data_IF_269635035662
#
_entry.id   IF_269635035662
#
_cell.length_a   1.000
_cell.length_b   1.000
_cell.length_c   1.000
_cell.angle_alpha   90.00
_cell.angle_beta   90.00
_cell.angle_gamma   90.00
#
_symmetry.space_group_name_H-M   'P 1'
#
loop_
_entity.id
_entity.type
_entity.pdbx_description
1 polymer ?
#
# COMPACT_ATOMS: atom_id res chain seq x y z
N UNK A 1 6.40 -33.36 -1.11
CA UNK A 1 6.41 -31.67 -1.71
C UNK A 1 5.85 -31.02 -1.58
N UNK A 2 5.54 -29.91 -1.17
CA UNK A 2 4.19 -28.76 -0.52
C UNK A 2 5.20 -27.66 -1.66
N UNK A 3 4.13 -27.24 -1.90
CA UNK A 3 4.46 -26.21 -2.67
C UNK A 3 3.10 -24.68 -2.46
N UNK A 4 3.47 -23.56 -1.49
CA UNK A 4 2.76 -22.35 -1.47
C UNK A 4 2.29 -21.23 -2.57
N UNK A 5 1.53 -21.49 -3.24
CA UNK A 5 1.46 -20.26 -4.57
C UNK A 5 0.85 -19.01 -3.77
N UNK A 6 1.33 -18.23 -4.83
CA UNK A 6 0.72 -16.56 -4.08
C UNK A 6 -0.40 -16.44 -4.60
N UNK A 7 -1.56 -15.93 -4.18
CA UNK A 7 -2.93 -15.53 -4.89
C UNK A 7 -2.91 -14.22 -5.54
N UNK A 8 -3.81 -13.46 -5.11
CA UNK A 8 -3.98 -11.61 -5.01
C UNK A 8 -2.99 -11.49 -3.91
N UNK A 9 -1.91 -11.11 -3.56
CA UNK A 9 -1.38 -10.37 -2.67
C UNK A 9 -0.98 -8.96 -2.82
N UNK A 10 -1.59 -8.46 -3.99
CA UNK A 10 -1.16 -7.17 -3.96
C UNK A 10 -1.50 -5.68 -3.39
N UNK A 11 -2.36 -6.16 -2.21
CA UNK A 11 -2.72 -5.24 -1.38
C UNK A 11 -3.19 -5.91 -0.12
N UNK A 12 -2.56 -7.10 0.45
CA UNK A 12 -2.14 -7.60 1.38
C UNK A 12 -0.50 -7.44 1.89
N UNK A 13 -0.93 -7.13 3.69
CA UNK A 13 0.32 -7.78 4.25
C UNK A 13 -0.13 -8.01 5.07
N UNK A 14 1.13 -8.63 6.11
CA UNK A 14 0.87 -9.53 7.76
C UNK A 14 0.86 -8.61 8.23
N UNK A 15 -0.60 -8.84 9.25
CA UNK A 15 -0.90 -7.94 10.46
C UNK A 15 0.19 -6.93 10.99
N UNK A 16 1.06 -7.94 11.71
CA UNK A 16 2.35 -7.06 12.22
C UNK A 16 3.51 -6.69 11.46
N UNK A 17 3.22 -6.21 10.27
CA UNK A 17 4.28 -5.71 9.60
C UNK A 17 5.14 -4.27 9.86
N UNK A 18 4.51 -3.56 10.49
CA UNK A 18 5.05 -2.41 11.12
C UNK A 18 4.88 -2.33 12.73
N UNK A 19 4.66 -3.40 13.20
CA UNK A 19 5.44 -3.32 15.11
C UNK A 19 6.25 -2.92 15.34
N UNK A 20 6.66 -1.80 16.13
CA UNK A 20 8.10 -1.48 16.71
C UNK A 20 8.24 -2.15 18.16
N UNK A 21 7.17 -2.57 18.52
CA UNK A 21 7.55 -3.31 20.33
C UNK A 21 7.64 -4.84 20.03
N UNK A 22 7.93 -5.40 18.86
CA UNK A 22 8.25 -6.99 18.71
C UNK A 22 8.55 -7.26 17.90
N UNK A 23 9.94 -8.24 17.76
CA UNK A 23 10.73 -8.86 16.54
C UNK A 23 9.42 -9.37 15.26
N UNK A 24 10.02 -9.43 14.21
CA UNK A 24 10.07 -9.67 13.43
C UNK A 24 10.13 -11.44 13.66
N UNK A 25 8.70 -11.89 13.18
CA UNK A 25 8.79 -13.79 12.95
C UNK A 25 7.64 -14.12 12.31
N UNK A 26 7.67 -14.66 11.46
CA UNK A 26 7.05 -15.64 10.28
C UNK A 26 6.75 -17.08 10.69
N UNK A 27 7.06 -17.47 11.65
CA UNK A 27 6.50 -18.52 12.10
C UNK A 27 4.90 -18.86 12.53
N UNK A 28 4.54 -18.12 13.16
CA UNK A 28 3.44 -18.55 13.42
C UNK A 28 2.22 -18.07 12.14
N UNK A 29 2.52 -17.29 11.23
CA UNK A 29 1.84 -17.11 10.02
C UNK A 29 1.98 -18.62 9.06
N UNK A 30 3.25 -18.97 9.37
CA UNK A 30 3.51 -20.25 8.34
C UNK A 30 3.03 -21.30 9.11
N UNK A 31 2.87 -21.88 10.15
CA UNK A 31 2.26 -22.73 11.14
C UNK A 31 0.73 -22.48 11.01
N UNK A 32 0.17 -21.09 10.76
CA UNK A 32 -1.47 -20.95 10.68
C UNK A 32 -1.61 -21.38 9.07
N UNK A 33 -0.87 -21.58 8.17
CA UNK A 33 -1.48 -21.63 6.65
C UNK A 33 -0.87 -23.01 6.43
N UNK A 34 0.23 -23.96 7.07
CA UNK A 34 0.63 -25.24 6.73
C UNK A 34 -0.80 -26.02 7.79
N UNK A 35 -1.36 -25.41 8.94
CA UNK A 35 -2.04 -26.53 9.72
C UNK A 35 -4.00 -25.90 8.94
N UNK A 36 -3.73 -24.98 8.29
CA UNK A 36 -5.27 -24.68 7.69
C UNK A 36 -5.24 -26.20 5.97
N UNK A 37 -3.97 -26.13 5.64
CA UNK A 37 -3.47 -26.97 4.78
C UNK A 37 -3.63 -28.25 4.50
N UNK A 38 -3.86 -28.88 5.90
CA UNK A 38 -3.18 -29.94 6.77
C UNK A 38 -4.55 -30.64 6.99
N UNK A 39 -5.44 -29.43 7.70
CA UNK A 39 -6.79 -29.50 7.96
C UNK A 39 -7.67 -29.94 6.45
N UNK A 40 -7.12 -29.12 6.26
CA UNK A 40 -8.35 -29.18 4.43
C UNK A 40 -8.15 -30.44 3.51
N UNK A 41 -6.80 -30.83 3.48
CA UNK A 41 -6.28 -32.21 2.83
C UNK A 41 -7.11 -33.59 3.41
N UNK A 42 -7.81 -33.59 4.51
CA UNK A 42 -8.46 -34.81 4.90
C UNK A 42 -9.62 -34.82 4.53
N UNK A 43 -10.45 -33.39 3.94
CA UNK A 43 -11.43 -33.02 3.27
C UNK A 43 -11.73 -33.25 2.23
N UNK A 44 -10.47 -33.31 0.94
CA UNK A 44 -10.53 -33.78 -0.24
C UNK A 44 -10.97 -34.98 -0.85
N UNK A 45 -11.82 -34.56 -1.43
CA UNK A 45 -12.76 -36.26 -2.42
C UNK A 45 -11.75 -36.07 -3.72
N UNK A 46 -10.81 -37.22 -3.81
CA UNK A 46 -10.37 -37.12 -5.18
C UNK A 46 -11.61 -37.85 -6.08
N UNK A 47 -11.33 -37.54 -7.37
CA UNK A 47 -12.35 -38.11 -8.55
C UNK A 47 -11.41 -38.53 -9.87
N UNK A 48 -12.11 -39.51 -10.61
CA UNK A 48 -11.40 -39.74 -11.57
C UNK A 48 -10.96 -39.14 -12.78
N UNK A 49 -11.06 -37.63 -12.30
CA UNK A 49 -11.14 -36.98 -13.90
C UNK A 49 -10.08 -36.55 -14.28
N UNK A 50 -9.76 -37.13 -15.26
CA UNK A 50 -8.25 -37.21 -16.12
C UNK A 50 -8.15 -35.91 -16.91
N UNK A 51 -8.99 -34.75 -17.53
CA UNK A 51 -9.14 -33.54 -17.75
C UNK A 51 -7.95 -32.85 -17.36
N UNK A 52 -7.26 -32.69 -18.41
CA UNK A 52 -5.82 -31.58 -18.74
C UNK A 52 -6.12 -30.63 -19.96
N UNK A 53 -6.16 -29.61 -20.00
CA UNK A 53 -6.45 -28.24 -20.57
C UNK A 53 -5.52 -26.57 -20.60
N UNK A 54 -5.13 -26.56 -20.86
CA UNK A 54 -3.56 -25.31 -21.16
C UNK A 54 -4.61 -24.26 -22.25
N UNK A 55 -5.14 -23.28 -21.72
CA UNK A 55 -4.70 -22.01 -22.40
C UNK A 55 -3.57 -21.22 -22.33
N UNK A 56 -3.04 -20.65 -23.24
CA UNK A 56 -1.81 -19.54 -23.01
C UNK A 56 -2.53 -18.33 -23.98
N UNK A 57 -2.36 -17.36 -23.47
CA UNK A 57 -3.46 -16.15 -24.16
C UNK A 57 -1.69 -15.12 -24.15
N UNK A 58 -0.86 -14.36 -24.25
CA UNK A 58 -0.30 -12.88 -24.43
C UNK A 58 -1.20 -11.94 -24.36
N UNK A 59 -1.81 -11.27 -24.09
CA UNK A 59 -2.65 -10.13 -24.10
C UNK A 59 -1.78 -8.36 -23.56
N UNK A 60 -2.30 -7.73 -24.89
CA UNK A 60 -1.60 -6.10 -24.61
C UNK A 60 -2.27 -5.18 -24.31
N UNK A 61 -2.03 -5.01 -22.85
CA UNK A 61 -2.78 -4.23 -21.79
C UNK A 61 -2.16 -2.89 -21.99
N UNK A 62 -3.18 -1.71 -21.56
CA UNK A 62 -2.81 -0.28 -21.70
C UNK A 62 -2.30 0.22 -20.58
N UNK A 63 -0.92 0.98 -21.35
CA UNK A 63 0.31 1.50 -20.38
C UNK A 63 -0.28 2.41 -19.87
N UNK A 64 -0.27 3.30 -18.33
CA UNK A 64 -0.22 4.46 -17.64
C UNK A 64 0.38 5.30 -18.53
N UNK A 65 0.14 6.23 -18.48
CA UNK A 65 0.20 8.04 -18.72
C UNK A 65 0.13 8.76 -17.53
N UNK A 66 1.28 9.10 -16.94
CA UNK A 66 1.30 9.26 -15.45
C UNK A 66 1.53 11.24 -15.13
N UNK A 67 1.56 11.51 -16.71
CA UNK A 67 2.18 13.18 -17.14
C UNK A 67 1.28 13.82 -16.05
N UNK A 68 -0.15 14.23 -16.34
CA UNK A 68 -0.82 14.53 -15.66
C UNK A 68 -0.60 15.00 -13.88
N UNK A 69 -0.40 13.56 -13.66
CA UNK A 69 -0.49 13.65 -12.17
C UNK A 69 0.90 13.59 -11.42
N UNK A 70 1.66 13.06 -12.35
CA UNK A 70 3.37 13.93 -11.41
C UNK A 70 2.96 15.52 -11.53
N UNK A 71 3.21 16.17 -12.39
CA UNK A 71 2.45 17.72 -12.63
C UNK A 71 2.09 18.55 -11.43
N UNK A 72 0.71 17.63 -10.94
CA UNK A 72 0.08 17.69 -9.66
C UNK A 72 0.64 17.50 -8.37
N UNK A 73 1.40 16.56 -8.48
CA UNK A 73 2.66 16.13 -7.56
C UNK A 73 3.66 16.93 -7.08
N UNK A 74 3.76 17.35 -8.23
CA UNK A 74 5.23 18.87 -7.89
C UNK A 74 4.40 19.42 -7.39
N UNK A 75 3.60 20.35 -8.03
CA UNK A 75 2.55 21.04 -6.91
C UNK A 75 2.53 21.33 -5.95
N UNK A 76 2.10 20.21 -5.11
CA UNK A 76 1.40 20.01 -4.13
C UNK A 76 2.62 19.89 -3.42
N UNK A 77 3.73 19.18 -3.78
CA UNK A 77 5.10 18.97 -3.20
C UNK A 77 5.75 20.71 -2.80
N UNK A 78 5.80 21.04 -3.99
CA UNK A 78 5.83 22.70 -4.02
C UNK A 78 4.90 23.60 -2.41
N UNK A 79 3.73 23.49 -2.63
CA UNK A 79 2.47 23.91 -1.70
C UNK A 79 3.00 23.26 -0.22
N UNK A 80 3.91 22.21 -0.12
CA UNK A 80 4.26 21.26 1.70
C UNK A 80 5.43 22.06 2.11
N UNK A 81 6.64 22.38 1.11
CA UNK A 81 7.60 23.36 1.40
C UNK A 81 7.37 24.49 1.29
N UNK A 82 6.22 25.00 0.83
CA UNK A 82 6.02 26.73 0.98
C UNK A 82 5.50 27.05 2.63
N UNK A 83 4.79 25.63 3.04
CA UNK A 83 3.84 25.51 4.19
C UNK A 83 4.94 25.76 5.63
N UNK A 84 6.17 24.90 5.41
CA UNK A 84 7.15 24.68 6.58
C UNK A 84 7.57 26.50 7.04
N UNK A 85 7.24 26.20 8.30
CA UNK A 85 7.86 27.63 8.94
C UNK A 85 9.16 27.34 10.03
N UNK A 86 9.45 28.68 10.28
CA UNK A 86 10.62 28.44 11.26
C UNK A 86 10.30 28.34 12.39
N UNK A 87 10.95 27.65 13.52
CA UNK A 87 10.69 27.42 14.35
C UNK A 87 11.86 27.51 15.84
N UNK A 88 11.37 27.74 16.57
CA UNK A 88 12.62 28.37 18.11
C UNK A 88 12.83 26.88 18.20
N UNK A 89 12.36 25.63 18.01
CA UNK A 89 13.08 24.32 18.80
C UNK A 89 13.00 23.46 18.02
N UNK A 90 14.49 22.92 18.25
CA UNK A 90 14.87 21.72 17.52
C UNK A 90 14.91 20.56 17.97
N UNK A 91 14.51 19.02 17.61
CA UNK A 91 14.50 18.29 18.28
C UNK A 91 15.03 17.82 19.40
N UNK A 92 16.37 18.03 19.97
CA UNK A 92 16.74 17.71 21.24
C UNK A 92 16.42 19.05 22.18
N UNK A 93 15.59 19.89 21.39
CA UNK A 93 14.97 21.04 22.70
C UNK A 93 13.49 20.44 23.03
N UNK A 94 13.10 19.63 21.55
CA UNK A 94 11.36 19.72 21.65
C UNK A 94 10.84 18.14 22.69
N UNK A 95 11.65 17.37 21.93
CA UNK A 95 11.60 16.30 23.44
C UNK A 95 11.54 16.29 24.68
N UNK A 96 11.87 16.72 25.47
CA UNK A 96 11.72 16.63 26.71
C UNK A 96 10.71 17.84 27.01
N UNK A 97 10.82 18.79 26.01
CA UNK A 97 9.43 20.08 26.08
C UNK A 97 8.17 19.15 26.10
N UNK A 98 7.83 18.37 25.15
CA UNK A 98 6.61 17.95 24.84
C UNK A 98 6.37 16.82 26.22
N UNK A 99 7.07 16.16 26.43
CA UNK A 99 7.53 15.22 27.70
C UNK A 99 6.90 16.06 28.72
N UNK A 100 7.44 17.17 29.58
CA UNK A 100 6.95 18.17 30.53
C UNK A 100 5.93 18.40 30.31
N UNK A 101 5.22 19.16 28.70
CA UNK A 101 3.67 19.57 28.86
C UNK A 101 2.65 18.77 28.57
N UNK A 102 3.60 17.31 28.52
CA UNK A 102 1.80 16.46 28.25
C UNK A 102 2.04 15.67 29.62
N UNK A 103 3.22 15.33 30.54
CA UNK A 103 3.11 14.95 32.06
C UNK A 103 2.29 15.88 33.11
N UNK A 104 2.72 17.18 33.01
CA UNK A 104 1.40 17.99 33.29
C UNK A 104 1.00 18.87 33.10
N UNK A 105 -0.22 18.91 32.16
CA UNK A 105 -1.40 20.39 31.25
C UNK A 105 -1.53 21.27 31.95
N UNK A 106 -1.54 21.06 33.10
CA UNK A 106 -1.67 22.65 33.94
C UNK A 106 -0.72 23.34 34.95
N UNK A 107 0.00 22.99 35.28
CA UNK A 107 1.61 23.93 35.70
C UNK A 107 2.80 23.32 34.90
N UNK A 108 3.31 23.18 33.26
CA UNK A 108 4.43 22.57 32.91
C UNK A 108 5.45 23.35 33.10
N UNK A 109 5.45 24.21 33.26
CA UNK A 109 6.28 25.14 33.59
C UNK A 109 7.34 25.20 34.65
N UNK A 110 6.43 25.16 35.75
CA UNK A 110 6.57 24.90 37.48
C UNK A 110 5.98 24.54 38.30
N UNK A 111 5.61 24.41 39.43
CA UNK A 111 4.65 24.16 40.65
C UNK A 111 3.76 24.66 40.74
N UNK A 112 2.72 24.40 40.55
CA UNK A 112 1.25 25.08 41.15
C UNK A 112 1.62 26.60 41.50
N UNK A 113 2.42 26.57 42.68
CA UNK A 113 2.86 27.70 44.13
C UNK A 113 3.52 28.67 43.42
N UNK A 114 4.07 28.27 41.90
CA UNK A 114 5.22 29.40 41.57
C UNK A 114 4.44 30.24 40.49
N UNK A 115 3.11 29.58 39.95
CA UNK A 115 2.46 30.17 39.00
C UNK A 115 1.45 31.46 39.97
N UNK A 116 1.06 30.98 41.45
CA UNK A 116 0.17 31.45 42.35
C UNK A 116 0.98 32.98 42.70
N UNK A 117 2.08 32.61 43.20
CA UNK A 117 3.24 33.61 43.41
C UNK A 117 3.53 34.47 42.47
N UNK A 118 3.92 34.05 41.21
CA UNK A 118 3.48 34.91 39.97
C UNK A 118 2.20 36.36 39.52
N UNK A 119 1.37 35.31 39.88
CA UNK A 119 0.17 35.83 39.92
C UNK A 119 0.31 36.91 40.84
N UNK A 120 0.15 36.67 42.27
CA UNK A 120 0.26 37.35 43.40
C UNK A 120 0.93 38.82 43.23
N UNK A 121 2.47 38.82 42.53
CA UNK A 121 3.27 39.77 42.17
C UNK A 121 2.93 40.24 41.38
N UNK A 122 1.28 40.20 40.84
CA UNK A 122 0.98 41.02 39.82
C UNK A 122 1.68 40.52 38.26
N UNK A 123 2.60 39.57 37.91
CA UNK A 123 2.70 39.16 36.79
C UNK A 123 2.48 37.89 36.32
N UNK A 124 2.51 37.97 34.89
CA UNK A 124 2.13 36.70 34.28
C UNK A 124 2.84 35.91 33.42
N UNK A 125 4.43 35.75 33.71
CA UNK A 125 5.31 35.37 32.54
C UNK A 125 5.68 33.76 32.66
N UNK A 126 4.98 32.65 33.78
CA UNK A 126 5.12 31.75 33.38
C UNK A 126 3.39 31.24 32.68
N UNK A 127 2.54 31.80 32.63
CA UNK A 127 1.76 31.41 31.81
C UNK A 127 1.97 31.83 30.37
N UNK A 128 2.71 32.78 30.50
CA UNK A 128 3.36 33.67 28.99
C UNK A 128 3.98 32.53 28.42
N UNK A 129 4.97 31.93 28.94
CA UNK A 129 6.00 30.54 28.74
C UNK A 129 5.54 29.80 28.25
N UNK A 130 4.07 29.17 29.33
CA UNK A 130 3.51 28.35 28.52
C UNK A 130 2.78 28.18 27.43
N UNK A 131 2.17 29.32 27.19
CA UNK A 131 1.84 29.98 26.25
C UNK A 131 2.74 29.82 24.57
N UNK A 132 3.75 30.55 24.95
CA UNK A 132 4.88 30.68 24.11
C UNK A 132 5.65 29.26 23.68
N UNK A 133 5.37 28.65 24.59
CA UNK A 133 6.01 26.59 24.19
C UNK A 133 4.91 26.00 23.95
N UNK A 134 3.78 25.74 24.33
CA UNK A 134 2.83 24.73 23.81
C UNK A 134 2.89 25.23 22.46
N UNK A 135 2.80 26.71 21.56
CA UNK A 135 2.80 27.53 20.03
C UNK A 135 4.16 26.85 19.59
N UNK A 136 5.08 26.85 20.12
CA UNK A 136 6.50 26.25 19.30
C UNK A 136 5.93 24.89 19.29
N UNK A 137 5.83 24.09 20.21
CA UNK A 137 5.46 22.36 20.28
C UNK A 137 4.37 22.30 19.01
N UNK A 138 3.33 23.08 18.99
CA UNK A 138 2.42 22.81 18.02
C UNK A 138 3.23 22.85 16.60
N UNK A 139 4.00 24.22 16.29
CA UNK A 139 4.50 24.67 15.12
C UNK A 139 5.53 23.74 14.85
N UNK A 140 6.60 23.16 16.04
CA UNK A 140 7.48 22.06 15.15
C UNK A 140 6.97 20.78 15.14
N UNK A 141 5.40 20.19 15.91
CA UNK A 141 4.90 18.98 15.64
C UNK A 141 4.41 19.15 13.71
N UNK A 142 3.42 20.15 13.55
CA UNK A 142 3.29 20.60 12.18
C UNK A 142 4.31 20.46 10.97
N UNK A 143 5.74 21.08 11.20
CA UNK A 143 6.29 20.91 10.49
C UNK A 143 7.17 18.97 9.94
N UNK A 144 7.19 18.66 11.51
CA UNK A 144 7.28 16.94 11.76
C UNK A 144 6.40 16.59 10.39
N UNK A 145 4.81 16.99 10.55
CA UNK A 145 4.18 16.15 9.77
C UNK A 145 4.28 16.53 8.59
N UNK A 146 4.26 17.76 8.14
CA UNK A 146 4.69 18.17 6.58
C UNK A 146 5.54 17.51 6.47
N UNK A 147 6.99 16.79 7.03
CA UNK A 147 7.84 16.83 6.30
C UNK A 147 8.08 15.32 5.99
N UNK A 148 7.12 14.32 6.83
CA UNK A 148 6.46 12.91 6.96
C UNK A 148 5.48 13.19 5.37
N UNK A 149 4.40 13.94 5.46
CA UNK A 149 3.90 14.13 3.85
C UNK A 149 4.83 14.21 2.94
N UNK A 150 6.07 15.36 2.90
CA UNK A 150 6.57 15.19 1.80
C UNK A 150 7.38 14.00 1.38
N UNK A 151 7.66 13.53 2.39
CA UNK A 151 8.16 12.01 2.14
C UNK A 151 7.47 10.82 1.20
N UNK A 152 6.42 11.03 2.21
CA UNK A 152 5.49 9.79 1.30
C UNK A 152 5.15 9.99 -0.15
N UNK A 153 5.20 11.45 -0.33
CA UNK A 153 4.88 12.73 -1.52
C UNK A 153 6.19 12.11 -2.98
N UNK A 154 7.17 12.65 -1.96
CA UNK A 154 8.44 12.26 -2.74
C UNK A 154 8.88 10.64 -3.39
N UNK A 155 8.47 10.14 -2.53
CA UNK A 155 8.69 8.39 -2.75
C UNK A 155 7.47 7.91 -4.12
N UNK A 156 6.48 8.54 -4.06
CA UNK A 156 5.07 7.93 -5.06
C UNK A 156 5.61 8.30 -6.27
N UNK A 157 5.73 9.84 -6.06
CA UNK A 157 6.09 10.57 -7.13
C UNK A 157 7.76 10.46 -8.16
N UNK A 158 8.35 9.82 -7.51
CA UNK A 158 9.78 9.38 -7.60
C UNK A 158 9.36 8.29 -9.04
N UNK A 159 8.32 6.74 -8.37
CA UNK A 159 7.69 6.04 -8.78
C UNK A 159 7.08 6.25 -9.98
N UNK A 160 6.07 7.36 -10.13
CA UNK A 160 5.64 7.81 -11.16
C UNK A 160 6.16 8.32 -12.53
N UNK A 161 6.98 8.96 -12.05
CA UNK A 161 8.54 9.76 -13.01
C UNK A 161 9.10 8.15 -13.18
N UNK A 162 9.42 7.36 -12.61
CA UNK A 162 9.67 6.28 -13.22
C UNK A 162 9.73 5.51 -14.23
N UNK A 163 7.86 4.79 -14.10
CA UNK A 163 7.42 4.51 -14.75
C UNK A 163 6.79 5.17 -16.10
N UNK A 164 6.88 6.71 -15.84
CA UNK A 164 7.07 7.42 -17.49
C UNK A 164 7.53 7.42 -18.24
N UNK A 165 8.80 7.49 -17.41
CA UNK A 165 10.12 7.33 -18.40
C UNK A 165 10.82 6.25 -19.03
N UNK A 166 10.04 4.85 -18.18
CA UNK A 166 10.26 3.85 -18.69
C UNK A 166 9.02 3.20 -20.10
N UNK A 167 8.61 3.86 -19.76
CA UNK A 167 7.03 3.86 -21.25
C UNK A 167 7.48 4.62 -22.03
N UNK A 168 8.17 5.89 -22.16
CA UNK A 168 8.71 7.14 -22.96
C UNK A 168 9.69 6.11 -23.81
N UNK A 169 10.50 5.16 -23.27
CA UNK A 169 11.95 5.08 -23.52
C UNK A 169 11.44 3.84 -24.28
N UNK A 170 10.05 2.69 -23.99
CA UNK A 170 9.79 1.23 -24.39
C UNK A 170 8.83 2.13 -26.25
N UNK A 171 8.53 2.93 -26.25
CA UNK A 171 8.14 3.56 -27.22
C UNK A 171 6.85 2.90 -27.38
N UNK A 172 6.08 2.38 -26.95
CA UNK A 172 4.81 1.59 -26.59
C UNK A 172 4.07 1.93 -25.66
N UNK A 173 2.65 1.97 -25.93
CA UNK A 173 1.53 2.47 -25.42
C UNK A 173 1.04 1.08 -24.71
N UNK A 174 1.72 0.04 -25.23
CA UNK A 174 0.78 -1.53 -24.34
C UNK A 174 2.02 -2.40 -23.84
N UNK A 175 1.43 -3.31 -22.91
CA UNK A 175 2.54 -3.68 -22.69
C UNK A 175 1.86 -5.35 -22.54
N UNK A 176 3.17 -6.37 -22.64
CA UNK A 176 2.73 -7.77 -23.48
C UNK A 176 2.35 -8.70 -21.93
N UNK A 177 1.47 -9.00 -21.58
CA UNK A 177 1.02 -9.85 -20.51
C UNK A 177 0.92 -11.20 -20.93
N UNK A 178 1.88 -12.37 -20.27
CA UNK A 178 1.42 -13.41 -20.06
C UNK A 178 0.62 -14.40 -19.31
N UNK A 179 -0.73 -14.62 -19.42
CA UNK A 179 -1.77 -15.12 -18.93
C UNK A 179 -1.87 -16.54 -19.06
N UNK A 180 -2.29 -17.23 -18.37
CA UNK A 180 -2.61 -18.90 -18.47
C UNK A 180 -3.67 -19.21 -17.73
N UNK A 181 -4.77 -19.61 -18.66
CA UNK A 181 -5.99 -20.41 -17.58
C UNK A 181 -5.55 -22.10 -18.18
N UNK A 182 -5.58 -22.49 -16.91
CA UNK A 182 -5.62 -24.77 -16.86
C UNK A 182 -6.40 -25.29 -15.73
N UNK A 183 -6.60 -26.56 -16.31
CA UNK A 183 -7.21 -27.57 -15.50
C UNK A 183 -6.57 -28.45 -15.51
N UNK A 184 -6.34 -29.07 -14.29
CA UNK A 184 -6.36 -30.45 -13.87
C UNK A 184 -7.52 -31.05 -13.09
N UNK A 185 -8.11 -31.95 -13.66
CA UNK A 185 -9.50 -31.99 -13.41
C UNK A 185 -10.60 -31.13 -12.57
N UNK A 186 -10.69 -31.09 -11.32
CA UNK A 186 -11.75 -30.23 -10.69
C UNK A 186 -11.04 -29.00 -10.35
N UNK A 187 -9.78 -28.62 -10.39
CA UNK A 187 -8.42 -27.80 -10.05
C UNK A 187 -8.51 -26.90 -11.26
N UNK A 188 -8.75 -25.51 -11.08
CA UNK A 188 -8.56 -24.69 -12.15
C UNK A 188 -7.91 -22.95 -11.17
N UNK A 189 -6.66 -22.69 -12.64
CA UNK A 189 -5.99 -21.78 -12.21
C UNK A 189 -6.05 -21.12 -13.26
N UNK A 190 -6.63 -19.59 -12.95
CA UNK A 190 -5.94 -18.35 -13.60
C UNK A 190 -4.41 -17.59 -13.25
N UNK A 191 -3.67 -17.52 -14.12
CA UNK A 191 -2.23 -16.73 -13.76
C UNK A 191 -2.32 -15.32 -14.35
N UNK A 192 -1.40 -14.13 -13.35
CA UNK A 192 -1.25 -13.18 -14.29
C UNK A 192 0.02 -12.79 -13.78
N UNK A 193 1.09 -11.87 -14.89
CA UNK A 193 2.47 -11.62 -14.41
C UNK A 193 2.83 -10.33 -13.56
N UNK A 194 2.06 -10.21 -12.64
CA UNK A 194 2.00 -8.96 -11.37
C UNK A 194 1.08 -9.25 -10.41
N UNK A 195 1.42 -7.97 -9.42
CA UNK A 195 1.07 -7.98 -8.13
C UNK A 195 -0.55 -7.84 -8.14
N UNK A 196 -1.33 -8.68 -8.71
CA UNK A 196 -2.98 -8.44 -8.26
C UNK A 196 -3.28 -8.24 -7.20
N UNK A 197 -4.38 -7.86 -6.99
CA UNK A 197 -4.91 -7.30 -5.61
C UNK A 197 -5.87 -8.30 -5.27
N UNK A 198 -6.72 -7.95 -4.27
CA UNK A 198 -7.85 -9.29 -3.90
C UNK A 198 -8.80 -9.13 -4.34
N UNK A 199 -9.42 -7.71 -4.89
CA UNK A 199 -11.25 -7.36 -5.80
C UNK A 199 -10.88 -8.36 -7.15
N UNK A 200 -9.31 -8.15 -7.60
CA UNK A 200 -10.09 -8.67 -9.26
C UNK A 200 -10.13 -10.64 -8.89
N UNK A 201 -9.09 -10.87 -7.99
CA UNK A 201 -9.20 -11.97 -7.24
C UNK A 201 -10.77 -12.63 -7.13
N UNK A 202 -11.50 -11.76 -6.58
CA UNK A 202 -12.48 -12.39 -6.20
C UNK A 202 -13.94 -11.88 -7.11
N UNK A 203 -13.52 -11.08 -7.86
CA UNK A 203 -14.09 -10.52 -9.09
C UNK A 203 -14.38 -12.20 -10.08
N UNK A 204 -13.21 -12.50 -10.44
CA UNK A 204 -12.65 -14.12 -11.67
C UNK A 204 -13.46 -14.74 -10.96
N UNK A 205 -12.96 -15.17 -9.66
CA UNK A 205 -14.00 -16.52 -8.63
C UNK A 205 -15.38 -16.47 -8.95
N UNK A 206 -15.84 -14.84 -8.91
CA UNK A 206 -17.65 -15.21 -8.71
C UNK A 206 -18.08 -15.01 -10.39
N UNK A 207 -17.21 -14.65 -11.28
CA UNK A 207 -17.70 -15.09 -12.50
C UNK A 207 -17.25 -16.48 -13.41
N UNK A 208 -16.54 -16.75 -12.83
CA UNK A 208 -15.78 -18.45 -13.01
C UNK A 208 -17.06 -20.04 -13.31
N UNK A 209 -17.34 -20.19 -14.40
CA UNK A 209 -18.42 -21.78 -14.32
C UNK A 209 -17.55 -22.42 -13.90
N UNK A 210 -16.49 -22.45 -13.10
CA UNK A 210 -15.99 -23.96 -12.56
C UNK A 210 -15.65 -23.24 -10.70
N UNK A 211 -15.92 -24.50 -10.01
CA UNK A 211 -15.66 -23.99 -8.89
C UNK A 211 -14.93 -25.28 -7.89
N UNK A 212 -14.01 -25.30 -7.39
CA UNK A 212 -12.94 -24.30 -7.19
C UNK A 212 -12.38 -23.18 -8.38
N UNK A 213 -12.70 -21.81 -8.30
CA UNK A 213 -11.35 -21.26 -9.57
C UNK A 213 -10.38 -20.64 -8.44
N UNK A 214 -9.00 -20.40 -9.05
CA UNK A 214 -8.07 -19.89 -8.10
C UNK A 214 -6.86 -18.85 -9.40
N UNK A 215 -6.41 -17.97 -8.42
CA UNK A 215 -5.93 -16.81 -9.00
C UNK A 215 -4.54 -17.00 -8.55
N UNK A 216 -3.54 -16.76 -9.37
CA UNK A 216 -1.85 -17.07 -8.97
C UNK A 216 -1.38 -15.77 -9.73
N UNK A 217 -1.32 -14.84 -9.01
CA UNK A 217 -0.12 -13.71 -9.23
C UNK A 217 1.17 -13.88 -9.49
N UNK A 218 2.35 -13.05 -9.66
CA UNK A 218 3.64 -13.63 -9.62
C UNK A 218 3.81 -14.47 -10.71
N UNK A 219 3.09 -14.88 -12.04
CA UNK A 219 3.82 -15.49 -12.96
C UNK A 219 4.12 -14.86 -13.98
N UNK A 220 5.26 -16.07 -14.56
CA UNK A 220 5.58 -15.52 -16.78
C UNK A 220 5.84 -14.55 -16.41
N UNK A 221 6.35 -13.45 -15.72
CA UNK A 221 6.49 -11.90 -15.76
C UNK A 221 6.05 -11.49 -14.53
N UNK A 222 6.74 -10.05 -14.80
CA UNK A 222 6.37 -9.03 -13.72
C UNK A 222 5.74 -7.91 -14.54
N UNK A 223 5.16 -7.33 -14.19
CA UNK A 223 4.47 -6.13 -14.68
C UNK A 223 3.95 -4.91 -13.64
N UNK A 224 4.92 -4.80 -11.87
CA UNK A 224 4.73 -4.66 -10.82
C UNK A 224 3.43 -4.63 -10.05
N UNK A 225 2.83 -4.20 -9.70
CA UNK A 225 0.98 -4.07 -9.12
C UNK A 225 0.36 -4.05 -10.02
N UNK A 226 -0.98 -4.31 -9.93
CA UNK A 226 -1.97 -4.56 -10.55
C UNK A 226 -3.06 -4.39 -9.66
N UNK A 227 -3.32 -2.68 -9.33
CA UNK A 227 -4.58 -2.65 -8.79
C UNK A 227 -5.69 -2.48 -9.79
N UNK A 228 -7.00 -2.52 -8.58
CA UNK A 228 -8.23 -2.21 -9.74
C UNK A 228 -8.29 -0.76 -10.16
N UNK A 229 -9.11 -0.18 -10.95
CA UNK A 229 -9.69 0.79 -11.62
C UNK A 229 -9.68 1.87 -10.61
N UNK A 230 -10.45 1.35 -9.50
CA UNK A 230 -11.06 1.98 -8.49
C UNK A 230 -9.78 2.67 -7.79
N UNK A 231 -8.74 1.38 -7.56
CA UNK A 231 -7.59 2.01 -6.61
C UNK A 231 -6.82 2.59 -7.43
N UNK A 232 -6.84 2.91 -8.83
CA UNK A 232 -6.02 3.94 -9.78
C UNK A 232 -6.48 5.09 -9.08
N UNK A 233 -7.42 5.70 -8.85
CA UNK A 233 -7.84 6.99 -8.12
C UNK A 233 -7.00 7.56 -7.58
N UNK A 234 -6.22 6.94 -6.96
CA UNK A 234 -5.19 7.34 -5.70
C UNK A 234 -3.66 6.71 -5.70
N UNK A 235 -3.67 6.80 -7.26
CA UNK A 235 -2.22 6.89 -7.46
C UNK A 235 -1.25 8.11 -7.55
N UNK A 236 -0.45 8.40 -6.97
CA UNK A 236 0.13 9.33 -5.98
C UNK A 236 0.20 9.25 -4.90
N UNK A 237 -1.18 8.40 -3.54
CA UNK A 237 -1.24 8.33 -2.77
C UNK A 237 -1.12 6.83 -2.08
N UNK A 238 -0.99 6.03 -2.93
CA UNK A 238 0.04 4.62 -1.90
C UNK A 238 0.92 4.06 -2.81
N UNK A 239 1.43 3.34 -2.27
CA UNK A 239 2.90 2.45 -3.22
C UNK A 239 2.25 1.68 -4.29
N UNK A 240 1.07 1.06 -3.65
CA UNK A 240 0.96 -0.14 -4.63
C UNK A 240 -0.15 0.60 -5.99
N UNK A 241 -0.51 1.78 -5.66
CA UNK A 241 -1.09 2.52 -6.83
C UNK A 241 -0.22 3.46 -7.45
N UNK A 242 0.98 3.27 -6.97
CA UNK A 242 1.91 4.50 -7.60
C UNK A 242 2.68 3.45 -8.29
N UNK A 243 2.91 2.34 -8.13
CA UNK A 243 4.13 1.59 -8.40
C UNK A 243 3.62 0.64 -9.64
N UNK A 244 2.75 1.20 -10.40
CA UNK A 244 2.05 0.52 -11.38
C UNK A 244 2.16 1.13 -12.87
N UNK A 245 2.17 0.17 -13.82
CA UNK A 245 2.56 0.50 -14.80
C UNK A 245 1.05 0.54 -16.18
N UNK A 246 0.30 0.01 -15.82
CA UNK A 246 -0.97 -0.18 -16.15
C UNK A 246 -2.09 0.86 -16.45
N UNK A 247 -2.53 1.36 -16.60
CA UNK A 247 -3.98 1.93 -17.50
C UNK A 247 -4.84 1.71 -16.78
N UNK A 248 -6.10 2.41 -16.50
CA UNK A 248 -7.31 1.78 -15.68
C UNK A 248 -8.20 0.70 -16.37
N UNK A 249 -8.56 0.80 -17.85
CA UNK A 249 -8.77 -0.24 -18.62
C UNK A 249 -8.24 -1.66 -18.70
N UNK A 250 -7.36 -1.79 -18.23
CA UNK A 250 -6.11 -2.82 -17.81
C UNK A 250 -7.14 -4.13 -17.23
N UNK A 251 -8.12 -3.52 -16.19
CA UNK A 251 -8.68 -4.40 -15.07
C UNK A 251 -9.90 -5.31 -15.77
N UNK A 252 -10.49 -4.56 -16.57
CA UNK A 252 -11.76 -4.89 -17.10
C UNK A 252 -11.28 -5.94 -18.53
N UNK A 253 -10.00 -5.51 -19.52
CA UNK A 253 -9.75 -6.29 -20.05
C UNK A 253 -9.34 -7.60 -19.75
N UNK A 254 -8.54 -7.88 -18.52
CA UNK A 254 -8.01 -8.87 -18.24
C UNK A 254 -9.44 -9.50 -17.57
N UNK A 255 -10.12 -8.95 -16.91
CA UNK A 255 -11.10 -10.28 -16.54
C UNK A 255 -12.11 -10.89 -17.10
N UNK A 256 -12.22 -9.66 -18.51
CA UNK A 256 -12.95 -10.07 -19.72
C UNK A 256 -12.48 -11.25 -20.36
N UNK A 257 -10.89 -11.44 -20.67
CA UNK A 257 -9.99 -11.89 -21.04
C UNK A 257 -10.09 -13.37 -20.96
N UNK A 258 -10.18 -12.91 -18.93
CA UNK A 258 -10.08 -14.38 -18.05
C UNK A 258 -11.37 -15.24 -18.25
N UNK A 259 -12.46 -14.67 -18.08
CA UNK A 259 -13.81 -15.36 -18.59
C UNK A 259 -14.22 -15.91 -20.03
N UNK A 260 -13.63 -15.57 -20.63
CA UNK A 260 -13.22 -15.91 -22.20
C UNK A 260 -12.33 -17.66 -22.12
N UNK A 261 -11.55 -17.33 -21.71
CA UNK A 261 -10.37 -18.51 -21.17
C UNK A 261 -11.11 -19.75 -20.28
N UNK A 262 -11.93 -18.99 -19.38
CA UNK A 262 -12.18 -20.18 -18.25
C UNK A 262 -13.50 -20.90 -19.06
N UNK A 263 -14.44 -20.01 -19.48
CA UNK A 263 -15.76 -20.98 -20.93
C UNK A 263 -14.73 -21.87 -21.43
N UNK A 264 -13.80 -22.04 -21.75
CA UNK A 264 -13.36 -22.81 -22.70
C UNK A 264 -11.98 -23.66 -21.73
N UNK A 265 -12.49 -23.99 -20.79
CA UNK A 265 -11.35 -24.88 -20.16
C UNK A 265 -12.40 -26.12 -19.48
#
# INVERSE_FOLDING_TARGET
>A
MALFIQGCGGDINPLRYKDVNQPRDAEPLGNLLGLTVLKTLRSIVCTDDGRLTLLRQVMRLPRADNKARIEDLEQEQEKLVKSLRGTTLNLKTFLPLVVKYQLDPNFPANYSHAYMSDKAAGRNNLEKLDEANRAAIKSYIDNILTMEQLTRLQTNLALLRRHQEAGLKAGTDTLDAEVLAWRIGNFVMVTFPGEVTVEIGLNIKKASPHKPTFVAGYTNGYLYYSPTAEQLKNIGGAQEDSDCRLAPAWQKQFEDQVAVMLSRL
#
